data_IF_590581492550
#
_entry.id   IF_590581492550
#
_cell.length_a   1.000
_cell.length_b   1.000
_cell.length_c   1.000
_cell.angle_alpha   90.00
_cell.angle_beta   90.00
_cell.angle_gamma   90.00
#
_symmetry.space_group_name_H-M   'P 1'
#
loop_
_entity.id
_entity.type
_entity.pdbx_description
1 polymer ?
#
# COMPACT_ATOMS: atom_id res chain seq x y z
N UNK A 1 -43.09 -78.02 3.33
CA UNK A 1 -44.01 -77.02 3.47
C UNK A 1 -43.65 -75.95 3.02
N UNK A 2 -44.18 -75.48 1.28
CA UNK A 2 -45.05 -74.14 0.92
C UNK A 2 -44.81 -73.13 1.43
N UNK A 3 -44.98 -72.19 0.91
CA UNK A 3 -45.24 -71.02 -0.11
C UNK A 3 -45.15 -69.73 0.74
N UNK A 4 -45.07 -68.13 0.27
CA UNK A 4 -44.89 -67.81 -0.58
C UNK A 4 -45.30 -66.17 -0.31
N UNK A 5 -44.44 -65.28 -1.30
CA UNK A 5 -44.71 -63.83 -1.34
C UNK A 5 -45.89 -62.90 -0.48
N UNK A 6 -45.69 -61.83 -0.45
CA UNK A 6 -45.73 -60.57 -1.78
C UNK A 6 -45.40 -59.30 -1.16
N UNK A 7 -44.44 -58.78 -1.94
CA UNK A 7 -43.55 -57.94 -2.15
C UNK A 7 -44.78 -56.51 -2.17
N UNK A 8 -44.37 -55.25 -1.53
CA UNK A 8 -44.19 -53.86 -1.97
C UNK A 8 -43.61 -53.06 -1.30
N UNK A 9 -42.81 -52.59 -0.79
CA UNK A 9 -42.01 -51.38 -2.05
C UNK A 9 -41.56 -50.10 -1.71
N UNK A 10 -40.25 -49.89 -2.07
CA UNK A 10 -39.61 -48.81 -2.07
C UNK A 10 -39.23 -48.06 -0.81
N UNK A 11 -38.29 -47.50 -0.59
CA UNK A 11 -36.79 -47.65 -1.38
C UNK A 11 -35.34 -47.46 -0.47
N UNK A 12 -34.77 -47.39 -1.14
CA UNK A 12 -32.95 -47.77 -1.51
C UNK A 12 -32.75 -47.09 -0.52
N UNK A 13 -31.54 -45.98 0.21
CA UNK A 13 -30.12 -47.26 0.55
C UNK A 13 -29.60 -47.10 1.39
N UNK A 14 -28.86 -47.68 2.68
CA UNK A 14 -27.80 -48.54 2.74
C UNK A 14 -26.80 -48.62 2.05
N UNK A 15 -25.58 -48.78 2.95
CA UNK A 15 -25.07 -49.12 3.61
C UNK A 15 -23.05 -48.50 3.67
N UNK A 16 -22.45 -48.70 4.66
CA UNK A 16 -21.02 -48.61 5.01
C UNK A 16 -20.28 -48.00 4.41
N UNK A 17 -18.83 -47.22 4.77
CA UNK A 17 -17.91 -48.04 5.44
C UNK A 17 -16.80 -48.20 4.58
N UNK A 18 -15.87 -46.91 4.91
CA UNK A 18 -14.51 -47.68 4.97
C UNK A 18 -13.65 -48.31 3.68
N UNK A 19 -12.69 -46.94 3.51
CA UNK A 19 -11.48 -47.29 2.83
C UNK A 19 -10.70 -45.85 2.40
N UNK A 20 -9.00 -46.30 3.38
CA UNK A 20 -8.59 -44.75 2.76
C UNK A 20 -7.61 -45.70 1.79
N UNK A 21 -7.83 -45.22 0.09
CA UNK A 21 -6.37 -44.74 -0.40
C UNK A 21 -6.38 -43.07 -1.37
N UNK A 22 -4.82 -43.04 -0.74
CA UNK A 22 -4.78 -41.55 -1.86
C UNK A 22 -5.20 -41.56 -3.29
N UNK A 23 -5.84 -41.10 -3.56
CA UNK A 23 -5.45 -39.81 -4.95
C UNK A 23 -6.18 -38.43 -5.01
N UNK A 24 -5.10 -37.98 -5.57
CA UNK A 24 -5.43 -36.16 -5.68
C UNK A 24 -6.34 -35.55 -6.33
N UNK A 25 -7.61 -35.40 -6.39
CA UNK A 25 -7.74 -34.20 -6.89
C UNK A 25 -8.13 -32.97 -6.26
N UNK A 26 -7.28 -32.25 -6.38
CA UNK A 26 -7.30 -30.51 -6.56
C UNK A 26 -8.35 -30.03 -7.21
N UNK A 27 -9.81 -30.00 -6.87
CA UNK A 27 -11.24 -29.56 -7.37
C UNK A 27 -10.39 -28.23 -8.13
N UNK A 28 -10.06 -27.99 -8.95
CA UNK A 28 -9.80 -26.88 -9.35
C UNK A 28 -11.28 -26.03 -10.08
N UNK A 29 -11.70 -25.97 -9.38
CA UNK A 29 -12.84 -24.53 -9.38
C UNK A 29 -13.58 -24.24 -8.28
N UNK A 30 -13.19 -23.16 -7.31
CA UNK A 30 -13.51 -22.74 -6.56
C UNK A 30 -14.11 -20.96 -7.40
N UNK A 31 -15.35 -21.32 -6.85
CA UNK A 31 -16.62 -20.07 -7.55
C UNK A 31 -15.72 -18.63 -7.22
N UNK A 32 -16.04 -17.21 -7.75
CA UNK A 32 -15.58 -16.31 -7.51
C UNK A 32 -16.23 -15.98 -5.83
N UNK A 33 -15.39 -15.60 -5.20
CA UNK A 33 -15.83 -15.20 -3.55
C UNK A 33 -16.39 -13.97 -3.26
N UNK A 34 -17.60 -13.72 -3.89
CA UNK A 34 -18.34 -12.59 -4.00
C UNK A 34 -18.59 -11.87 -2.73
N UNK A 35 -18.27 -11.34 -2.16
CA UNK A 35 -18.76 -10.65 -0.88
C UNK A 35 -20.20 -9.83 -1.56
N UNK A 36 -21.41 -10.46 -0.64
CA UNK A 36 -23.01 -9.54 -0.86
C UNK A 36 -22.74 -8.13 -0.27
N UNK A 37 -22.90 -7.04 -1.39
CA UNK A 37 -23.32 -5.76 -0.78
C UNK A 37 -24.43 -5.43 -1.23
N UNK A 38 -24.78 -4.38 -0.39
CA UNK A 38 -26.26 -3.60 -0.49
C UNK A 38 -25.55 -2.13 -1.11
N UNK A 39 -26.25 -1.44 -2.54
CA UNK A 39 -25.84 -0.17 -2.86
C UNK A 39 -24.68 0.21 -4.06
N UNK A 40 -24.64 1.33 -4.12
CA UNK A 40 -23.91 1.59 -5.63
C UNK A 40 -22.54 1.23 -5.45
N UNK A 41 -21.79 0.66 -5.16
CA UNK A 41 -20.49 0.82 -4.72
C UNK A 41 -19.96 -0.69 -5.51
N UNK A 42 -19.55 -0.83 -6.91
CA UNK A 42 -19.19 -2.19 -7.77
C UNK A 42 -18.81 -3.08 -7.15
N UNK A 43 -18.74 -4.22 -7.39
CA UNK A 43 -18.96 -5.34 -6.70
C UNK A 43 -17.67 -5.98 -7.25
N UNK A 44 -16.47 -6.35 -6.58
CA UNK A 44 -15.19 -6.58 -6.76
C UNK A 44 -15.11 -8.12 -6.25
N UNK A 45 -14.68 -8.63 -7.65
CA UNK A 45 -14.53 -10.19 -7.93
C UNK A 45 -13.03 -10.04 -8.02
N UNK A 46 -11.89 -10.74 -7.39
CA UNK A 46 -11.22 -11.25 -7.57
C UNK A 46 -10.36 -12.87 -7.35
N UNK A 47 -9.91 -12.76 -8.56
CA UNK A 47 -10.04 -14.02 -9.02
C UNK A 47 -8.70 -14.52 -8.50
N UNK A 48 -8.01 -15.41 -7.83
CA UNK A 48 -6.17 -15.86 -7.39
C UNK A 48 -6.28 -16.88 -8.32
N UNK A 49 -5.47 -16.99 -9.40
CA UNK A 49 -4.94 -18.08 -10.00
C UNK A 49 -4.06 -19.09 -8.88
N UNK A 50 -4.75 -20.30 -8.80
CA UNK A 50 -3.20 -20.70 -8.24
C UNK A 50 -2.57 -21.44 -9.26
N UNK A 51 -1.72 -21.62 -9.74
CA UNK A 51 -1.00 -22.29 -11.00
C UNK A 51 0.73 -22.15 -10.61
N UNK A 52 1.07 -23.08 -11.22
CA UNK A 52 2.99 -23.29 -10.73
C UNK A 52 3.75 -21.91 -11.78
N UNK A 53 4.32 -21.23 -11.30
CA UNK A 53 4.87 -20.14 -11.62
C UNK A 53 5.25 -20.00 -13.50
N UNK A 54 4.23 -19.84 -14.08
CA UNK A 54 4.72 -19.72 -15.59
C UNK A 54 5.13 -18.07 -15.51
N UNK A 55 5.97 -17.72 -16.44
CA UNK A 55 6.86 -16.22 -16.83
C UNK A 55 5.80 -16.25 -18.05
N UNK A 56 4.77 -14.74 -17.46
CA UNK A 56 3.41 -15.06 -18.77
C UNK A 56 4.24 -13.58 -19.44
N UNK A 57 3.78 -13.57 -20.84
CA UNK A 57 4.05 -12.31 -21.68
C UNK A 57 3.30 -11.40 -22.28
N UNK A 58 3.30 -10.47 -22.49
CA UNK A 58 2.35 -9.60 -23.11
C UNK A 58 2.06 -9.93 -24.33
N UNK A 59 1.29 -8.85 -24.79
CA UNK A 59 1.02 -8.86 -26.41
C UNK A 59 1.31 -7.23 -26.68
N UNK A 60 1.76 -6.20 -25.40
CA UNK A 60 2.19 -5.01 -25.93
C UNK A 60 3.79 -5.18 -26.50
N UNK A 61 4.19 -4.52 -27.86
CA UNK A 61 5.24 -4.77 -28.01
C UNK A 61 6.41 -4.35 -27.11
N UNK A 62 7.19 -5.12 -26.17
CA UNK A 62 9.09 -4.44 -25.46
C UNK A 62 9.83 -5.00 -25.92
N UNK A 63 10.55 -3.96 -26.32
CA UNK A 63 12.17 -4.35 -26.36
C UNK A 63 13.32 -4.16 -25.35
N UNK A 64 13.90 -5.06 -25.24
CA UNK A 64 15.00 -5.41 -24.20
C UNK A 64 15.82 -3.56 -24.16
N UNK A 65 16.18 -3.67 -23.19
CA UNK A 65 17.07 -2.74 -22.38
C UNK A 65 18.38 -3.47 -21.45
N UNK A 66 19.65 -3.45 -22.37
CA UNK A 66 20.51 -4.00 -21.72
C UNK A 66 20.92 -3.11 -20.45
N UNK A 67 20.64 -4.46 -19.49
CA UNK A 67 21.53 -3.81 -17.93
C UNK A 67 21.84 -5.19 -17.04
N UNK A 68 22.68 -4.87 -16.83
CA UNK A 68 23.70 -5.75 -15.82
C UNK A 68 22.64 -6.70 -15.00
N UNK A 69 21.77 -5.92 -14.19
CA UNK A 69 21.63 -6.53 -13.23
C UNK A 69 20.15 -6.68 -12.98
N UNK A 70 19.41 -6.80 -13.94
CA UNK A 70 18.15 -6.76 -14.31
C UNK A 70 17.33 -7.26 -15.84
N UNK A 71 16.04 -8.40 -16.50
CA UNK A 71 15.76 -8.52 -17.14
C UNK A 71 14.47 -7.35 -17.31
N UNK A 72 14.96 -6.24 -18.06
CA UNK A 72 14.38 -4.77 -18.22
C UNK A 72 13.91 -5.23 -19.85
N UNK A 73 12.68 -4.77 -19.94
CA UNK A 73 11.89 -4.44 -21.46
C UNK A 73 11.45 -3.60 -21.19
N UNK A 74 10.60 -2.46 -22.32
CA UNK A 74 10.38 -0.88 -22.74
C UNK A 74 9.70 -0.74 -23.79
N UNK A 75 8.38 -0.30 -23.50
CA UNK A 75 7.52 -0.39 -24.92
C UNK A 75 8.33 1.18 -25.51
N UNK A 76 8.18 0.51 -26.71
CA UNK A 76 8.84 1.76 -28.07
C UNK A 76 8.05 2.99 -28.22
N UNK A 77 7.12 3.79 -27.25
CA UNK A 77 7.28 4.66 -26.95
C UNK A 77 8.11 5.55 -26.03
N UNK A 78 8.74 5.44 -25.50
CA UNK A 78 9.40 5.62 -24.25
C UNK A 78 10.57 6.35 -25.35
N UNK A 79 10.71 7.91 -24.99
CA UNK A 79 12.13 8.40 -25.69
C UNK A 79 13.88 7.71 -25.15
N UNK A 80 14.66 7.64 -26.32
CA UNK A 80 15.62 6.93 -26.13
C UNK A 80 16.33 7.31 -24.96
N UNK A 81 16.62 9.02 -24.59
CA UNK A 81 17.44 9.27 -23.38
C UNK A 81 16.27 8.90 -22.01
N UNK A 82 15.51 8.85 -22.27
CA UNK A 82 14.52 8.37 -21.22
C UNK A 82 14.96 6.96 -20.61
N UNK A 83 15.14 5.90 -21.82
CA UNK A 83 15.44 4.51 -21.93
C UNK A 83 16.72 4.94 -21.00
N UNK A 84 17.99 5.32 -21.18
CA UNK A 84 19.15 5.12 -20.92
C UNK A 84 18.99 5.31 -19.19
N UNK A 85 18.53 6.29 -19.05
CA UNK A 85 17.84 7.08 -17.39
C UNK A 85 17.48 6.45 -16.75
N UNK A 86 16.47 5.37 -17.58
CA UNK A 86 15.78 4.11 -16.78
C UNK A 86 16.75 2.61 -16.15
N UNK A 87 17.42 2.47 -17.62
CA UNK A 87 18.37 1.66 -16.73
C UNK A 87 19.38 2.02 -15.80
N UNK A 88 20.41 3.18 -15.96
CA UNK A 88 20.72 3.61 -14.62
C UNK A 88 19.77 3.74 -13.46
N UNK A 89 18.54 4.04 -13.61
CA UNK A 89 17.88 3.96 -11.97
C UNK A 89 17.39 2.58 -11.63
N UNK A 90 17.22 1.72 -12.26
CA UNK A 90 17.05 0.25 -12.13
C UNK A 90 18.46 -0.31 -11.49
N UNK A 91 19.70 0.12 -12.21
CA UNK A 91 20.59 -0.60 -11.29
C UNK A 91 21.13 -0.26 -9.96
N UNK A 92 20.65 1.50 -9.80
CA UNK A 92 20.50 2.11 -8.66
C UNK A 92 19.84 1.24 -7.65
N UNK A 93 18.53 1.52 -7.86
CA UNK A 93 17.16 0.77 -7.16
C UNK A 93 17.64 -0.46 -6.64
N UNK A 94 18.11 -1.93 -7.56
CA UNK A 94 18.84 -2.44 -7.15
C UNK A 94 19.78 -2.39 -6.33
N UNK A 95 20.97 -1.61 -6.63
CA UNK A 95 21.82 -1.47 -5.52
C UNK A 95 21.29 -1.37 -4.34
N UNK A 96 20.75 -0.23 -4.04
CA UNK A 96 19.96 0.07 -2.70
C UNK A 96 18.96 -0.90 -2.24
N UNK A 97 18.37 -1.77 -2.72
CA UNK A 97 17.48 -2.87 -2.10
C UNK A 97 18.72 -3.94 -1.98
N UNK A 98 19.78 -4.00 -2.38
CA UNK A 98 20.20 -5.55 -2.01
C UNK A 98 21.18 -4.92 -0.83
N UNK A 99 21.68 -3.71 -0.71
CA UNK A 99 22.63 -2.74 0.54
C UNK A 99 21.06 -2.97 1.68
N UNK A 100 20.04 -3.03 1.64
CA UNK A 100 18.87 -2.71 2.66
C UNK A 100 18.22 -4.14 3.20
N UNK A 101 18.57 -5.00 2.61
CA UNK A 101 18.09 -6.46 2.63
C UNK A 101 19.81 -7.31 2.90
N UNK A 102 20.97 -6.83 3.09
CA UNK A 102 22.12 -7.31 3.04
C UNK A 102 22.31 -8.54 2.58
N UNK A 103 21.61 -8.87 0.92
CA UNK A 103 21.69 -9.68 0.19
C UNK A 103 21.62 -9.35 -1.32
N UNK A 104 22.14 -9.62 -2.41
CA UNK A 104 22.28 -9.84 -3.35
C UNK A 104 21.11 -10.35 -3.76
N UNK A 105 20.12 -10.09 -5.23
CA UNK A 105 18.83 -11.43 -5.34
C UNK A 105 19.37 -11.81 -6.29
N UNK A 106 19.00 -12.99 -6.45
CA UNK A 106 19.30 -14.60 -6.52
C UNK A 106 18.81 -15.09 -8.16
N UNK A 107 18.28 -14.06 -8.99
CA UNK A 107 17.85 -14.13 -10.00
C UNK A 107 17.52 -12.64 -10.24
N UNK A 108 17.86 -12.31 -11.58
CA UNK A 108 17.85 -10.94 -12.52
C UNK A 108 16.26 -10.35 -12.23
N UNK A 109 16.10 -9.52 -11.24
CA UNK A 109 15.14 -8.84 -11.63
C UNK A 109 14.05 -8.65 -12.84
N UNK A 110 12.53 -9.16 -12.97
CA UNK A 110 12.09 -8.93 -14.72
C UNK A 110 11.05 -7.86 -14.59
N UNK A 111 11.46 -6.79 -15.18
CA UNK A 111 11.22 -5.67 -15.31
C UNK A 111 10.83 -5.07 -16.16
N UNK A 112 8.92 -4.59 -16.38
CA UNK A 112 8.56 -4.66 -17.51
C UNK A 112 7.78 -2.75 -17.06
N UNK A 113 8.44 -2.05 -18.69
CA UNK A 113 7.87 -0.48 -18.96
C UNK A 113 7.27 -0.23 -19.82
N UNK A 114 5.68 0.16 -19.40
CA UNK A 114 4.57 0.34 -20.66
C UNK A 114 4.65 2.10 -20.83
N UNK A 115 4.78 2.95 -22.02
CA UNK A 115 4.71 4.29 -22.32
C UNK A 115 4.10 5.08 -21.64
N UNK A 116 2.44 3.99 -21.98
CA UNK A 116 1.39 4.52 -21.43
C UNK A 116 0.34 3.69 -20.35
N UNK A 117 -0.75 4.52 -19.44
CA UNK A 117 -1.72 4.09 -19.09
C UNK A 117 -2.35 2.48 -19.81
N UNK A 118 -2.85 2.93 -20.79
CA UNK A 118 -3.71 1.97 -21.41
C UNK A 118 -2.73 0.64 -21.91
N UNK A 119 -1.58 0.57 -22.25
CA UNK A 119 -0.54 -0.31 -22.12
C UNK A 119 -0.10 -1.00 -21.23
N UNK A 120 -0.02 -0.28 -19.93
CA UNK A 120 0.12 -0.83 -18.80
C UNK A 120 -1.12 -1.22 -18.25
N UNK A 121 -2.44 -0.84 -18.50
CA UNK A 121 -3.38 -1.69 -18.32
C UNK A 121 -3.82 -2.55 -18.94
N UNK A 122 -3.79 -2.88 -20.47
CA UNK A 122 -3.53 -3.96 -21.33
C UNK A 122 -2.25 -4.57 -20.56
N UNK A 123 -0.93 -4.38 -20.10
CA UNK A 123 -0.05 -5.69 -19.58
C UNK A 123 -0.29 -6.03 -18.37
N UNK A 124 -1.12 -5.66 -17.27
CA UNK A 124 -1.59 -6.03 -16.21
C UNK A 124 -2.48 -7.28 -16.25
N UNK A 125 -3.26 -7.44 -17.51
CA UNK A 125 -4.25 -8.45 -17.96
C UNK A 125 -3.39 -9.25 -18.37
N UNK A 126 -2.82 -9.13 -19.21
CA UNK A 126 -1.61 -10.22 -20.03
C UNK A 126 -1.34 -10.96 -18.99
N UNK A 127 -0.21 -10.03 -18.50
CA UNK A 127 0.62 -10.44 -17.18
C UNK A 127 0.38 -11.28 -16.50
N UNK A 128 -0.65 -10.44 -15.50
CA UNK A 128 -1.42 -10.71 -13.94
C UNK A 128 -2.37 -11.73 -14.21
N UNK A 129 -3.31 -11.26 -15.16
CA UNK A 129 -5.10 -11.80 -15.36
C UNK A 129 -5.75 -10.95 -14.40
N UNK A 130 -5.45 -9.81 -14.52
CA UNK A 130 -6.58 -8.89 -13.88
C UNK A 130 -7.62 -8.66 -15.14
N UNK A 131 -8.66 -8.60 -14.05
CA UNK A 131 -9.87 -7.89 -15.05
C UNK A 131 -9.67 -6.95 -15.97
N UNK A 132 -10.52 -6.53 -16.82
CA UNK A 132 -10.61 -4.99 -17.44
C UNK A 132 -10.44 -3.68 -16.48
N UNK A 133 -11.72 -3.45 -15.82
CA UNK A 133 -12.22 -3.35 -14.37
C UNK A 133 -10.81 -2.85 -13.55
N UNK A 134 -10.20 -3.57 -13.17
CA UNK A 134 -9.54 -4.24 -11.99
C UNK A 134 -7.67 -3.25 -13.19
N UNK A 135 -7.48 -3.55 -13.68
CA UNK A 135 -6.20 -3.36 -14.54
C UNK A 135 -6.33 -1.53 -15.08
N UNK A 136 -7.85 -1.14 -15.56
CA UNK A 136 -7.70 0.34 -15.57
C UNK A 136 -7.59 0.85 -13.98
N UNK A 137 -8.53 0.18 -13.22
CA UNK A 137 -8.62 0.61 -11.83
C UNK A 137 -7.01 0.99 -10.98
N UNK A 138 -5.98 0.26 -11.65
CA UNK A 138 -4.68 -0.15 -11.32
C UNK A 138 -3.93 1.06 -12.03
N UNK A 139 -3.93 1.07 -13.47
CA UNK A 139 -3.49 1.89 -14.05
C UNK A 139 -3.98 3.42 -14.02
N UNK A 140 -4.75 3.68 -13.07
CA UNK A 140 -5.42 5.35 -13.03
C UNK A 140 -4.60 5.83 -11.38
N UNK A 141 -4.20 4.73 -10.91
CA UNK A 141 -4.06 4.43 -8.99
C UNK A 141 -2.73 4.57 -8.73
N UNK A 142 -1.92 3.48 -9.44
CA UNK A 142 -0.32 3.37 -9.47
C UNK A 142 0.33 3.87 -10.23
N UNK A 143 1.65 4.05 -10.15
CA UNK A 143 2.96 3.93 -10.49
C UNK A 143 3.63 2.30 -11.36
N UNK A 144 3.74 1.59 -10.33
CA UNK A 144 3.72 0.03 -10.65
C UNK A 144 3.00 -0.82 -9.95
N UNK A 145 3.54 -1.78 -10.62
CA UNK A 145 2.59 -3.08 -9.57
C UNK A 145 3.57 -4.14 -9.64
N UNK A 146 4.04 -5.33 -8.89
CA UNK A 146 4.90 -5.83 -8.33
C UNK A 146 3.64 -7.23 -8.12
N UNK A 147 3.62 -8.09 -9.07
CA UNK A 147 2.88 -9.50 -8.74
C UNK A 147 3.63 -11.05 -8.36
N UNK A 148 3.18 -11.22 -7.38
CA UNK A 148 4.25 -12.07 -6.59
C UNK A 148 3.78 -13.51 -7.33
N UNK A 149 3.03 -14.07 -8.05
CA UNK A 149 2.91 -15.38 -8.84
C UNK A 149 3.56 -15.41 -9.96
N UNK A 150 3.88 -13.95 -10.63
CA UNK A 150 5.32 -14.35 -11.99
C UNK A 150 6.38 -13.53 -11.72
N UNK A 151 6.60 -13.30 -10.50
CA UNK A 151 7.79 -12.27 -9.54
C UNK A 151 8.07 -11.44 -10.87
N UNK A 152 7.37 -10.63 -10.92
CA UNK A 152 7.39 -9.73 -12.51
C UNK A 152 6.91 -8.59 -11.72
N UNK A 153 7.64 -7.22 -11.91
CA UNK A 153 7.63 -5.38 -11.91
C UNK A 153 7.21 -5.34 -13.27
N UNK A 154 6.02 -4.68 -12.90
CA UNK A 154 5.07 -3.85 -14.64
C UNK A 154 4.78 -2.03 -14.14
N UNK A 155 5.71 -1.35 -14.58
CA UNK A 155 5.79 0.14 -14.50
C UNK A 155 5.07 0.77 -15.30
N UNK A 156 4.50 1.67 -14.87
CA UNK A 156 3.82 2.91 -15.91
C UNK A 156 4.57 4.31 -16.17
N UNK A 157 5.52 4.54 -17.24
CA UNK A 157 6.37 5.48 -17.39
C UNK A 157 5.38 7.06 -17.30
N UNK A 158 4.17 6.38 -17.76
CA UNK A 158 3.64 8.12 -18.21
C UNK A 158 2.77 7.97 -16.63
N UNK A 159 2.38 7.61 -15.77
CA UNK A 159 2.08 7.80 -14.51
C UNK A 159 3.32 8.31 -13.46
N UNK A 160 4.47 8.30 -13.81
CA UNK A 160 5.91 8.18 -13.23
C UNK A 160 6.96 9.12 -13.89
N UNK A 161 6.86 10.52 -13.28
CA UNK A 161 8.36 11.57 -13.70
C UNK A 161 9.11 11.14 -13.61
N UNK A 162 10.20 11.26 -14.65
CA UNK A 162 11.47 10.48 -14.68
C UNK A 162 12.29 10.76 -12.82
N UNK A 163 11.81 11.70 -12.57
CA UNK A 163 12.92 11.92 -11.32
C UNK A 163 12.49 10.83 -10.03
N UNK A 164 11.26 10.58 -10.03
CA UNK A 164 10.10 9.36 -8.76
C UNK A 164 10.21 8.13 -9.22
N UNK A 165 11.48 7.64 -10.28
CA UNK A 165 11.00 6.45 -11.12
C UNK A 165 12.13 5.66 -10.27
N UNK A 166 13.57 5.94 -9.89
CA UNK A 166 14.25 5.14 -8.98
C UNK A 166 13.65 5.13 -7.64
N UNK A 167 12.72 6.09 -7.08
CA UNK A 167 11.86 5.68 -5.72
C UNK A 167 10.73 4.36 -6.06
N UNK A 168 10.11 4.89 -6.88
CA UNK A 168 8.73 3.84 -7.27
C UNK A 168 9.59 2.31 -7.87
N UNK A 169 10.62 2.14 -8.19
CA UNK A 169 11.38 0.97 -8.90
C UNK A 169 11.99 -0.05 -7.26
N UNK A 170 12.26 1.26 -6.25
CA UNK A 170 12.84 0.69 -5.03
C UNK A 170 11.41 -0.11 -4.00
N UNK A 171 10.47 0.96 -4.34
CA UNK A 171 9.38 0.07 -4.00
C UNK A 171 8.76 -1.25 -4.46
N UNK A 172 8.79 -1.31 -5.71
CA UNK A 172 8.43 -2.72 -6.53
C UNK A 172 9.60 -3.81 -6.34
N UNK A 173 10.70 -3.30 -5.93
CA UNK A 173 11.50 -4.49 -5.91
C UNK A 173 11.82 -4.72 -4.55
N UNK A 174 11.04 -3.21 -3.32
CA UNK A 174 11.22 -4.37 -2.26
C UNK A 174 10.69 -5.78 -1.70
N UNK A 175 9.21 -5.49 -2.22
CA UNK A 175 8.30 -7.04 -2.89
C UNK A 175 8.74 -8.05 -3.16
N UNK A 176 9.62 -7.65 -4.56
CA UNK A 176 10.41 -9.29 -4.90
C UNK A 176 11.46 -9.38 -3.57
N UNK A 177 12.58 -8.72 -3.39
CA UNK A 177 13.43 -8.84 -2.18
C UNK A 177 12.55 -9.50 -1.22
N UNK A 178 11.66 -9.32 -0.39
CA UNK A 178 10.55 -9.49 0.49
C UNK A 178 10.87 -11.12 0.05
N UNK A 179 9.52 -11.76 -1.26
CA UNK A 179 9.26 -12.95 -1.42
C UNK A 179 10.85 -13.76 -1.62
N UNK A 180 12.02 -13.40 -2.27
CA UNK A 180 13.01 -14.01 -1.67
C UNK A 180 13.45 -14.71 -0.67
N UNK A 181 12.98 -14.07 0.45
CA UNK A 181 13.49 -14.54 1.98
C UNK A 181 12.24 -15.32 2.48
N UNK A 182 10.72 -14.85 2.29
CA UNK A 182 9.49 -15.89 2.84
C UNK A 182 8.82 -16.69 1.39
N UNK A 183 9.27 -16.77 0.39
CA UNK A 183 8.81 -17.59 -0.53
C UNK A 183 7.54 -16.84 -1.35
N UNK A 184 7.19 -17.23 -2.19
CA UNK A 184 6.20 -17.08 -3.20
C UNK A 184 4.56 -17.09 -2.70
N UNK A 185 4.76 -18.57 -1.69
CA UNK A 185 3.21 -18.63 -1.27
C UNK A 185 2.98 -18.58 0.15
N UNK A 186 4.09 -17.69 0.75
CA UNK A 186 3.91 -16.83 2.15
C UNK A 186 2.76 -16.05 2.35
N UNK A 187 1.74 -16.01 3.31
CA UNK A 187 1.25 -15.12 3.83
C UNK A 187 2.00 -14.00 4.32
N UNK A 188 1.99 -12.44 4.14
CA UNK A 188 2.32 -11.62 5.12
C UNK A 188 1.27 -10.46 5.23
N UNK A 189 0.57 -9.71 6.25
CA UNK A 189 0.10 -8.70 6.30
C UNK A 189 -0.09 -7.65 4.87
N UNK A 190 -0.95 -7.34 4.98
CA UNK A 190 -0.73 -6.38 3.44
C UNK A 190 -0.16 -5.04 3.71
N UNK A 191 -0.73 -4.41 5.06
CA UNK A 191 -0.35 -3.38 5.44
C UNK A 191 1.66 -3.40 5.79
N UNK A 192 1.73 -4.75 6.31
CA UNK A 192 3.37 -5.40 6.22
C UNK A 192 4.11 -4.43 5.50
N UNK A 193 3.83 -6.14 3.83
CA UNK A 193 4.62 -5.68 2.86
C UNK A 193 4.22 -3.91 1.94
N UNK A 194 3.26 -3.82 2.21
CA UNK A 194 3.20 -2.11 1.74
C UNK A 194 4.19 -1.10 2.38
N UNK A 195 3.82 -0.98 3.71
CA UNK A 195 4.01 -0.29 4.67
C UNK A 195 5.98 -0.75 4.59
N UNK A 196 6.46 -1.99 4.13
CA UNK A 196 8.57 -2.28 4.28
C UNK A 196 8.61 -1.58 2.57
N UNK A 197 7.63 -1.61 1.53
CA UNK A 197 7.84 -1.44 0.57
C UNK A 197 8.14 0.71 0.29
N UNK A 198 7.16 0.52 1.35
CA UNK A 198 6.75 2.61 1.18
C UNK A 198 7.79 3.15 2.22
N UNK A 199 8.23 2.83 3.05
CA UNK A 199 9.55 2.78 4.50
C UNK A 199 10.92 3.19 3.37
N UNK A 200 10.88 1.93 2.47
CA UNK A 200 12.07 1.67 1.76
C UNK A 200 11.77 2.94 0.79
N UNK A 201 11.08 3.07 0.13
CA UNK A 201 10.95 3.69 -0.92
C UNK A 201 11.24 5.45 -0.80
N UNK A 202 10.29 5.77 1.00
CA UNK A 202 10.90 7.49 1.30
C UNK A 202 12.33 7.36 1.62
N UNK A 203 13.32 6.11 1.81
CA UNK A 203 14.43 6.55 2.43
C UNK A 203 15.11 6.60 3.96
N UNK A 204 15.06 8.67 3.71
CA UNK A 204 15.68 8.92 4.67
C UNK A 204 14.71 9.57 5.92
N UNK A 205 13.22 8.96 5.58
CA UNK A 205 12.14 9.12 6.42
C UNK A 205 10.81 8.65 5.28
N UNK A 206 9.79 9.64 6.00
CA UNK A 206 8.51 9.85 5.50
C UNK A 206 8.14 10.96 5.43
N UNK A 207 7.45 11.94 4.75
CA UNK A 207 7.32 13.39 4.33
C UNK A 207 6.56 13.57 5.75
N UNK A 208 6.66 14.63 6.09
CA UNK A 208 6.45 15.40 7.50
C UNK A 208 4.45 15.29 7.29
N UNK A 209 4.16 15.21 6.14
CA UNK A 209 2.43 15.66 5.83
C UNK A 209 2.11 14.28 5.71
N UNK A 210 2.72 13.39 4.88
CA UNK A 210 2.59 11.71 4.79
C UNK A 210 2.39 11.20 6.64
N UNK A 211 3.25 11.83 7.85
CA UNK A 211 3.13 11.68 8.71
C UNK A 211 1.95 12.14 9.64
N UNK A 212 2.11 13.64 9.12
CA UNK A 212 0.22 13.86 9.61
C UNK A 212 -0.45 13.15 9.11
N UNK A 213 -0.93 12.79 7.71
CA UNK A 213 -1.83 12.05 7.63
C UNK A 213 -1.94 10.93 8.13
N UNK A 214 -0.54 9.91 8.34
CA UNK A 214 -0.77 8.64 8.96
C UNK A 214 -1.35 8.82 10.41
N UNK A 215 -1.24 9.64 11.21
CA UNK A 215 -1.35 10.30 12.51
C UNK A 215 -2.90 10.57 13.03
N UNK A 216 -3.47 11.68 11.89
CA UNK A 216 -4.72 12.18 11.35
C UNK A 216 -5.72 10.66 11.69
N UNK A 217 -5.23 9.89 10.49
CA UNK A 217 -6.01 8.62 9.93
C UNK A 217 -6.42 7.51 11.15
N UNK A 218 -5.24 7.51 11.96
CA UNK A 218 -5.28 6.69 13.17
C UNK A 218 -6.15 7.20 14.29
N UNK A 219 -5.79 8.64 14.34
CA UNK A 219 -6.91 9.42 15.52
C UNK A 219 -8.57 9.10 14.73
N UNK A 220 -8.90 8.86 13.97
CA UNK A 220 -10.17 9.09 12.78
C UNK A 220 -10.61 7.66 12.60
N UNK A 221 -9.54 6.51 12.63
CA UNK A 221 -9.84 5.01 12.29
C UNK A 221 -8.72 4.17 12.74
N UNK A 222 -8.87 4.12 14.16
CA UNK A 222 -7.75 3.13 14.66
C UNK A 222 -7.38 1.56 14.54
N UNK A 223 -8.44 1.27 13.91
CA UNK A 223 -8.11 -0.32 13.56
C UNK A 223 -7.92 -0.09 11.99
N UNK A 224 -7.29 0.82 11.50
CA UNK A 224 -6.79 0.40 9.99
C UNK A 224 -6.01 -0.99 10.10
N UNK A 225 -4.53 -1.06 10.64
CA UNK A 225 -3.73 -1.76 10.80
C UNK A 225 -4.56 -3.33 10.38
N UNK A 226 -5.49 -3.99 11.33
CA UNK A 226 -6.09 -5.21 11.64
C UNK A 226 -7.10 -5.25 10.99
N UNK A 227 -7.91 -4.44 9.83
CA UNK A 227 -8.73 -4.35 8.83
C UNK A 227 -8.11 -4.48 7.38
N UNK A 228 -6.37 -4.65 7.06
CA UNK A 228 -6.03 -4.41 6.05
C UNK A 228 -5.05 -5.21 6.04
N UNK A 229 -5.84 -6.66 6.27
CA UNK A 229 -4.77 -8.12 5.89
C UNK A 229 -4.21 -8.12 4.71
N UNK A 230 -5.45 -8.24 3.82
CA UNK A 230 -5.08 -9.00 2.78
C UNK A 230 -5.07 -7.80 1.81
N UNK A 231 -4.60 -7.90 0.29
CA UNK A 231 -4.54 -7.26 -0.64
C UNK A 231 -5.77 -6.29 -0.96
N UNK A 232 -6.84 -7.77 -0.99
CA UNK A 232 -8.16 -7.22 -1.62
C UNK A 232 -9.02 -5.78 -0.68
N UNK A 233 -8.50 -6.17 0.78
CA UNK A 233 -8.33 -4.98 2.01
C UNK A 233 -7.75 -3.81 1.39
N UNK A 234 -6.95 -3.94 1.62
CA UNK A 234 -5.61 -2.57 0.74
C UNK A 234 -6.54 -2.21 -0.42
N UNK A 235 -6.70 -2.79 -1.26
CA UNK A 235 -7.13 -1.97 -3.00
C UNK A 235 -8.40 -1.34 -2.19
N UNK A 236 -9.34 -1.81 -1.53
CA UNK A 236 -10.50 -1.00 -1.25
C UNK A 236 -10.26 -0.05 -0.08
N UNK A 237 -9.46 -0.19 0.58
CA UNK A 237 -9.41 1.01 1.78
C UNK A 237 -8.77 1.91 0.92
N UNK A 238 -7.64 1.51 0.38
CA UNK A 238 -6.79 3.00 -0.20
C UNK A 238 -7.34 3.87 -1.21
N UNK A 239 -8.13 3.40 -1.70
CA UNK A 239 -9.59 4.03 -2.84
C UNK A 239 -9.94 5.53 -1.95
N UNK A 240 -10.35 5.33 -0.61
CA UNK A 240 -11.23 6.23 0.70
C UNK A 240 -9.75 6.88 1.68
N UNK A 241 -8.39 6.28 1.77
CA UNK A 241 -7.64 6.83 2.72
C UNK A 241 -6.14 6.99 1.93
N UNK A 242 -5.91 6.65 0.54
CA UNK A 242 -4.85 7.43 -0.16
C UNK A 242 -3.50 6.81 0.20
N UNK A 243 -2.75 8.11 -0.31
CA UNK A 243 -1.13 7.77 0.54
C UNK A 243 -1.00 7.88 2.20
N UNK A 244 -2.26 8.12 3.14
CA UNK A 244 -2.37 8.15 4.36
C UNK A 244 -1.86 6.45 5.11
N UNK A 245 -2.40 5.86 4.13
CA UNK A 245 -2.73 4.28 4.56
C UNK A 245 -0.90 3.87 4.44
N UNK A 246 -0.05 4.11 3.42
CA UNK A 246 1.35 3.99 2.98
C UNK A 246 1.46 4.42 4.17
N UNK A 247 1.88 5.42 4.55
CA UNK A 247 2.11 6.25 6.02
C UNK A 247 2.21 5.40 6.88
N UNK A 248 0.83 5.31 7.37
CA UNK A 248 0.99 4.73 8.51
C UNK A 248 1.19 3.28 8.58
N UNK A 249 1.29 2.76 7.48
CA UNK A 249 1.99 1.19 7.07
C UNK A 249 3.38 1.14 7.43
N UNK A 250 4.17 1.99 6.95
CA UNK A 250 5.01 2.19 7.28
C UNK A 250 5.78 3.16 8.19
N UNK A 251 4.97 3.64 8.89
CA UNK A 251 5.12 4.06 10.28
C UNK A 251 5.04 2.54 11.32
N UNK A 252 4.39 1.90 10.80
CA UNK A 252 4.01 0.70 11.96
C UNK A 252 5.33 -0.26 11.87
N UNK A 253 5.91 -0.06 10.44
CA UNK A 253 6.87 -1.23 9.75
C UNK A 253 8.38 -0.67 10.61
N UNK A 254 8.23 0.97 10.53
CA UNK A 254 9.42 1.37 11.31
C UNK A 254 9.39 0.98 13.08
N UNK A 255 8.29 1.39 13.54
CA UNK A 255 7.95 0.53 14.63
C UNK A 255 8.74 -0.79 15.32
N UNK A 256 8.44 -1.61 14.39
CA UNK A 256 8.89 -3.11 14.62
C UNK A 256 10.18 -3.14 13.96
N UNK A 257 10.69 -1.98 13.00
CA UNK A 257 11.91 -2.22 13.23
C UNK A 257 12.58 -1.79 14.46
N UNK A 258 12.54 -0.87 14.70
CA UNK A 258 12.85 0.21 16.01
C UNK A 258 12.89 -0.61 17.16
N UNK A 259 11.76 -1.45 17.36
CA UNK A 259 11.62 -3.01 18.74
C UNK A 259 12.77 -4.41 18.24
N UNK A 260 12.33 -4.42 17.28
CA UNK A 260 13.20 -5.58 16.81
C UNK A 260 14.73 -5.45 16.86
N UNK A 261 15.07 -4.28 15.85
CA UNK A 261 16.17 -4.40 15.11
C UNK A 261 16.25 -4.63 13.57
N UNK A 262 16.89 -4.09 12.49
CA UNK A 262 16.54 -4.62 11.05
C UNK A 262 17.04 -5.79 10.78
N UNK A 263 18.36 -6.29 11.83
CA UNK A 263 18.97 -8.05 11.54
C UNK A 263 17.59 -8.91 11.90
N UNK A 264 17.06 -8.83 13.02
CA UNK A 264 16.25 -9.50 13.56
C UNK A 264 14.90 -9.80 13.04
N UNK A 265 14.28 -8.24 12.37
CA UNK A 265 12.87 -8.65 11.82
C UNK A 265 12.93 -9.08 10.57
N UNK A 266 14.13 -9.17 9.32
CA UNK A 266 14.66 -10.38 8.65
C UNK A 266 15.10 -11.54 8.69
N UNK A 267 15.49 -12.34 9.85
CA UNK A 267 15.13 -13.31 10.94
C UNK A 267 13.66 -13.82 10.74
N UNK A 268 13.20 -13.19 11.45
CA UNK A 268 11.37 -13.15 11.85
C UNK A 268 10.85 -13.18 10.12
N UNK A 269 11.23 -12.63 8.91
CA UNK A 269 10.77 -12.90 7.91
C UNK A 269 11.11 -14.70 7.43
N UNK A 270 12.44 -14.75 7.37
CA UNK A 270 12.87 -15.98 6.88
C UNK A 270 12.50 -16.91 7.50
N UNK A 271 12.08 -17.07 9.05
CA UNK A 271 11.30 -18.10 9.78
C UNK A 271 9.71 -18.27 9.08
N UNK A 272 9.03 -16.84 8.76
CA UNK A 272 7.26 -17.16 8.10
C UNK A 272 8.03 -17.70 6.64
N UNK A 273 9.15 -17.65 5.55
CA UNK A 273 9.56 -18.52 4.48
C UNK A 273 9.83 -19.72 5.14
N UNK A 274 9.87 -20.34 6.24
CA UNK A 274 10.14 -21.60 6.63
C UNK A 274 8.70 -22.09 7.35
N UNK A 275 7.90 -21.60 6.81
CA UNK A 275 6.20 -21.99 7.22
C UNK A 275 5.71 -21.44 8.57
N UNK A 276 6.57 -20.55 9.17
CA UNK A 276 5.83 -19.86 10.65
C UNK A 276 4.56 -18.95 9.93
N UNK A 277 3.61 -18.93 10.84
CA UNK A 277 3.03 -17.52 10.26
C UNK A 277 3.57 -16.59 11.25
N UNK A 278 3.24 -15.39 10.38
CA UNK A 278 3.70 -14.00 10.74
C UNK A 278 3.42 -13.43 11.90
N UNK A 279 2.17 -13.69 12.50
CA UNK A 279 1.67 -12.89 14.28
C UNK A 279 2.77 -14.66 15.03
N UNK A 280 2.74 -15.89 15.13
CA UNK A 280 4.10 -16.24 15.50
C UNK A 280 5.45 -15.78 15.53
N UNK A 281 6.21 -15.80 14.11
CA UNK A 281 7.49 -15.12 14.07
C UNK A 281 7.67 -13.88 15.00
N UNK A 282 6.51 -12.69 14.48
CA UNK A 282 6.36 -11.53 15.33
C UNK A 282 6.68 -11.86 16.84
N UNK A 283 5.88 -12.51 17.30
CA UNK A 283 5.31 -12.90 19.06
C UNK A 283 6.92 -13.69 19.25
N UNK A 284 7.36 -14.55 18.63
CA UNK A 284 8.54 -14.91 18.83
C UNK A 284 9.96 -13.81 19.09
N UNK A 285 9.94 -12.86 18.43
CA UNK A 285 11.28 -11.82 18.45
C UNK A 285 10.88 -10.56 19.12
N UNK A 286 9.62 -10.54 19.30
CA UNK A 286 8.89 -9.14 20.00
C UNK A 286 8.65 -9.01 21.23
N UNK A 287 8.54 -10.61 21.78
CA UNK A 287 8.05 -10.85 23.19
C UNK A 287 5.92 -10.26 23.45
N UNK A 288 5.84 -9.88 22.66
CA UNK A 288 4.27 -9.69 22.21
C UNK A 288 4.07 -10.16 21.28
N UNK A 289 2.12 -10.29 21.52
CA UNK A 289 1.70 -10.35 20.83
C UNK A 289 1.33 -9.45 19.21
N UNK A 290 0.92 -9.12 18.13
CA UNK A 290 0.88 -8.42 16.75
C UNK A 290 -0.66 -7.69 17.47
N UNK A 291 -1.58 -8.58 17.75
CA UNK A 291 -2.56 -7.36 18.34
C UNK A 291 -2.07 -6.52 19.26
N UNK A 292 -1.21 -6.69 20.39
CA UNK A 292 -1.41 -5.69 21.15
C UNK A 292 -0.07 -4.93 20.77
N UNK A 293 1.22 -4.94 19.87
CA UNK A 293 1.99 -4.21 19.23
C UNK A 293 0.62 -3.18 18.50
N UNK A 294 -0.07 -3.75 17.38
CA UNK A 294 -1.13 -2.71 17.00
C UNK A 294 -1.77 -1.93 17.91
N UNK A 295 -2.56 -2.05 19.02
CA UNK A 295 -3.26 -1.68 19.89
C UNK A 295 -2.27 -0.42 20.46
N UNK A 296 -0.94 -0.96 20.84
CA UNK A 296 -0.24 0.51 21.11
C UNK A 296 0.16 1.31 20.55
N UNK A 297 0.87 0.50 19.42
CA UNK A 297 1.35 1.81 18.10
C UNK A 297 0.16 2.78 17.82
N UNK A 298 -1.38 2.06 17.74
CA UNK A 298 -2.56 2.90 17.34
C UNK A 298 -2.36 4.13 18.69
N UNK A 299 -2.36 3.94 19.64
CA UNK A 299 -2.97 4.63 20.88
C UNK A 299 -1.40 5.17 20.98
N UNK A 300 0.03 5.19 20.77
CA UNK A 300 0.89 6.18 20.94
C UNK A 300 1.21 7.12 19.59
N UNK A 301 0.45 6.48 18.85
CA UNK A 301 0.94 7.75 17.71
C UNK A 301 -0.49 8.03 16.88
N UNK A 302 -1.68 7.61 17.63
CA UNK A 302 -3.13 8.56 17.60
C UNK A 302 -2.76 9.99 17.71
N UNK A 303 -3.20 11.39 17.29
CA UNK A 303 -2.95 12.76 17.37
C UNK A 303 -4.08 13.06 17.70
N UNK A 304 -4.02 14.07 18.64
CA UNK A 304 -5.66 14.57 19.25
C UNK A 304 -5.38 15.93 17.75
N UNK A 305 -6.50 16.66 18.60
CA UNK A 305 -6.84 17.96 16.89
C UNK A 305 -5.46 18.71 17.18
N UNK A 306 -5.04 19.24 15.65
CA UNK A 306 -4.13 20.01 15.87
C UNK A 306 -3.93 20.68 14.36
N UNK A 307 -3.01 21.92 14.58
CA UNK A 307 -2.56 23.13 13.53
C UNK A 307 -0.99 22.94 13.31
N UNK A 308 -0.64 22.65 12.20
CA UNK A 308 0.55 23.02 11.91
C UNK A 308 0.80 23.79 11.04
N UNK A 309 1.90 24.62 11.21
CA UNK A 309 2.73 26.15 10.28
C UNK A 309 3.76 25.48 9.39
N UNK A 310 3.81 25.42 8.04
CA UNK A 310 4.98 25.08 7.54
C UNK A 310 6.13 26.50 7.68
N UNK A 311 7.46 26.00 7.33
CA UNK A 311 8.39 26.93 8.02
C UNK A 311 9.12 27.56 6.73
N UNK A 312 8.48 26.94 5.49
CA UNK A 312 9.12 27.41 3.90
C UNK A 312 7.95 28.21 2.87
N UNK A 313 8.01 29.28 2.56
CA UNK A 313 6.92 29.69 1.66
C UNK A 313 7.06 28.77 0.28
N UNK A 314 5.86 28.70 -0.14
CA UNK A 314 5.65 28.37 -1.43
C UNK A 314 5.89 29.08 -2.29
N UNK A 315 5.75 29.10 -3.60
CA UNK A 315 6.27 30.09 -4.75
C UNK A 315 5.54 31.27 -4.74
N UNK A 316 4.36 31.27 -4.46
CA UNK A 316 3.54 32.34 -4.41
C UNK A 316 3.72 33.70 -2.78
N UNK A 317 5.06 33.09 -2.09
CA UNK A 317 5.22 33.66 -1.11
C UNK A 317 4.62 33.68 0.12
N UNK A 318 3.10 32.64 0.36
CA UNK A 318 2.76 32.41 1.30
C UNK A 318 3.17 30.68 2.21
N UNK A 319 3.08 30.91 3.62
CA UNK A 319 3.13 30.06 4.18
C UNK A 319 1.93 28.33 3.86
N UNK A 320 2.60 27.25 4.19
CA UNK A 320 1.19 26.32 4.05
C UNK A 320 0.90 26.27 5.69
N UNK A 321 -0.15 26.23 6.36
CA UNK A 321 -0.65 25.61 7.39
C UNK A 321 -1.75 24.22 7.42
N UNK A 322 -1.79 23.09 8.42
CA UNK A 322 -2.54 22.15 7.85
C UNK A 322 -2.86 21.51 9.17
N UNK A 323 -4.08 21.67 9.22
CA UNK A 323 -5.05 20.96 10.40
C UNK A 323 -5.04 19.57 10.27
N UNK A 324 -4.71 18.77 11.74
CA UNK A 324 -5.13 16.56 11.48
C UNK A 324 -5.80 16.62 12.89
N UNK A 325 -5.80 15.25 12.78
CA UNK A 325 -7.25 14.67 13.55
C UNK A 325 -7.92 15.50 13.98
N UNK A 326 -8.90 16.30 12.96
CA UNK A 326 -10.33 16.90 13.36
C UNK A 326 -10.92 15.53 12.64
N UNK A 327 -12.78 15.44 13.09
CA UNK A 327 -13.54 14.82 12.36
C UNK A 327 -13.13 14.56 10.90
N UNK A 328 -13.58 13.31 10.62
CA UNK A 328 -13.75 13.68 8.43
C UNK A 328 -14.84 14.14 8.47
N UNK A 329 -14.64 14.95 7.23
CA UNK A 329 -15.72 15.62 6.25
C UNK A 329 -16.45 16.66 7.48
N UNK A 330 -15.91 17.46 8.14
CA UNK A 330 -16.33 17.97 9.07
C UNK A 330 -16.01 19.48 8.86
N UNK A 331 -16.98 20.65 9.01
CA UNK A 331 -16.67 21.89 9.33
C UNK A 331 -16.22 22.01 10.50
N UNK A 332 -14.98 23.15 10.21
CA UNK A 332 -14.01 23.63 11.02
C UNK A 332 -13.77 25.26 11.08
N UNK A 333 -14.23 26.03 12.00
CA UNK A 333 -13.68 27.38 11.70
C UNK A 333 -12.64 27.51 12.09
N UNK A 334 -12.41 28.78 11.34
CA UNK A 334 -10.94 29.23 11.17
C UNK A 334 -10.98 30.34 11.42
N UNK A 335 -9.74 30.92 12.25
CA UNK A 335 -9.94 32.01 12.91
C UNK A 335 -8.31 32.63 12.50
N UNK A 336 -7.72 34.28 12.12
CA UNK A 336 -6.67 33.84 12.24
C UNK A 336 -6.46 35.38 12.10
N UNK A 337 -5.80 35.64 13.49
CA UNK A 337 -5.41 36.86 14.18
C UNK A 337 -3.67 37.58 14.44
N UNK A 338 -3.77 39.04 13.99
CA UNK A 338 -2.25 39.42 14.57
C UNK A 338 -2.60 40.63 13.48
N UNK A 339 -1.81 41.97 14.01
CA UNK A 339 -1.20 43.16 13.59
C UNK A 339 -2.33 43.47 13.12
N UNK A 340 -3.68 43.82 13.59
CA UNK A 340 -4.99 44.70 12.70
C UNK A 340 -5.55 43.89 11.85
N UNK A 341 -5.04 42.13 11.78
CA UNK A 341 -5.65 41.76 10.70
C UNK A 341 -6.51 40.69 11.40
N UNK A 342 -7.70 40.59 10.69
CA UNK A 342 -8.35 39.20 11.94
C UNK A 342 -9.23 38.61 10.25
N UNK A 343 -9.20 37.46 10.55
CA UNK A 343 -10.06 37.00 9.50
C UNK A 343 -10.69 35.56 10.04
N UNK A 344 -12.37 35.13 9.25
CA UNK A 344 -12.41 34.42 9.92
C UNK A 344 -13.39 33.39 8.93
N UNK A 345 -13.37 32.09 9.01
CA UNK A 345 -13.98 31.66 7.46
C UNK A 345 -14.25 30.23 7.98
N UNK A 346 -15.01 28.96 7.50
CA UNK A 346 -15.49 27.76 7.84
C UNK A 346 -14.43 26.92 6.58
N UNK A 347 -13.85 25.77 6.77
CA UNK A 347 -12.90 25.34 6.33
C UNK A 347 -14.05 23.99 6.15
N UNK A 348 -13.90 22.71 5.59
CA UNK A 348 -14.60 20.83 5.57
C UNK A 348 -13.05 20.62 5.27
N UNK A 349 -12.79 19.55 6.34
CA UNK A 349 -12.11 18.57 6.43
C UNK A 349 -11.86 17.48 5.60
N UNK A 350 -11.32 17.14 5.05
CA UNK A 350 -11.67 15.38 3.99
C UNK A 350 -11.83 14.29 4.62
N UNK A 351 -11.86 12.94 3.75
CA UNK A 351 -12.16 11.94 4.59
C UNK A 351 -10.85 11.39 5.66
N UNK A 352 -10.23 12.04 5.93
CA UNK A 352 -8.67 11.33 7.04
C UNK A 352 -9.19 12.47 7.91
N UNK A 353 -9.83 13.74 8.02
CA UNK A 353 -9.78 14.76 8.81
C UNK A 353 -8.82 15.78 8.70
N UNK A 354 -7.89 15.86 7.53
CA UNK A 354 -7.50 17.31 7.38
C UNK A 354 -7.83 18.46 6.57
N UNK A 355 -6.79 19.28 6.60
CA UNK A 355 -7.57 20.44 5.83
C UNK A 355 -5.88 21.44 5.51
N UNK A 356 -5.50 21.30 4.56
CA UNK A 356 -4.46 22.48 4.33
C UNK A 356 -5.10 23.44 3.34
N UNK A 357 -4.52 24.89 3.91
CA UNK A 357 -4.55 26.78 3.61
C UNK A 357 -2.71 26.82 3.59
N UNK A 358 -3.16 28.18 3.36
CA UNK A 358 -2.33 28.66 3.02
C UNK A 358 -2.44 30.42 3.53
N UNK A 359 -1.58 30.80 3.87
CA UNK A 359 -1.01 32.44 4.76
C UNK A 359 -0.18 33.49 4.10
N UNK A 360 0.09 34.41 3.65
CA UNK A 360 0.54 35.34 4.10
C UNK A 360 0.85 36.41 2.77
N UNK A 361 0.57 36.42 1.18
CA UNK A 361 1.23 37.41 0.44
C UNK A 361 0.30 38.48 0.83
N UNK A 362 -1.30 38.37 1.23
CA UNK A 362 -1.94 39.75 1.48
C UNK A 362 -2.06 40.51 2.70
N UNK A 363 -1.30 39.31 3.86
CA UNK A 363 -0.53 40.21 5.08
C UNK A 363 0.08 40.40 5.09
N UNK A 364 0.86 41.82 6.36
CA UNK A 364 2.01 42.55 6.97
C UNK A 364 2.50 41.37 7.46
N UNK A 365 4.20 41.69 7.41
CA UNK A 365 4.86 40.77 8.09
C UNK A 365 4.76 40.68 9.74
N UNK A 366 5.12 39.64 10.25
CA UNK A 366 4.48 39.20 11.59
C UNK A 366 4.06 38.22 11.85
N UNK A 367 3.84 38.03 13.38
CA UNK A 367 2.79 36.81 14.07
C UNK A 367 1.55 37.21 13.74
N UNK A 368 1.25 36.05 13.60
CA UNK A 368 -0.18 35.53 13.63
C UNK A 368 -0.70 34.20 14.95
N UNK A 369 -1.76 34.66 14.82
CA UNK A 369 -2.65 33.09 15.79
C UNK A 369 -3.17 32.49 14.57
N UNK A 370 -3.59 31.35 14.52
CA UNK A 370 -4.48 30.32 13.43
C UNK A 370 -5.02 29.37 14.84
N UNK A 371 -6.35 29.48 15.14
CA UNK A 371 -7.42 29.08 15.91
C UNK A 371 -7.96 28.45 14.69
N UNK A 372 -8.58 27.26 15.01
CA UNK A 372 -8.98 26.15 14.37
C UNK A 372 -10.49 25.45 15.04
N UNK A 373 -11.48 25.41 14.95
CA UNK A 373 -12.31 24.96 16.23
C UNK A 373 -13.80 24.53 15.30
N UNK A 374 -14.08 23.01 15.85
CA UNK A 374 -15.31 22.21 15.42
C UNK A 374 -16.33 22.69 17.08
N UNK A 375 -17.10 21.22 17.03
CA UNK A 375 -18.32 21.28 18.02
C UNK A 375 -17.18 20.58 19.11
N UNK A 376 -16.19 19.90 18.44
CA UNK A 376 -15.44 18.99 19.61
C UNK A 376 -14.19 19.08 19.73
N UNK A 377 -13.74 19.57 18.55
CA UNK A 377 -12.25 20.02 19.12
C UNK A 377 -11.68 21.57 18.68
N UNK A 378 -10.48 21.75 19.36
CA UNK A 378 -9.72 23.00 18.96
C UNK A 378 -8.49 22.73 18.89
N UNK A 379 -8.01 23.48 18.03
CA UNK A 379 -6.45 23.46 17.91
C UNK A 379 -6.15 25.04 17.87
N UNK A 380 -4.49 25.59 18.15
CA UNK A 380 -4.08 26.90 17.77
C UNK A 380 -2.34 26.61 16.91
N UNK A 381 -1.80 27.36 16.38
CA UNK A 381 -1.24 27.42 15.76
C UNK A 381 -0.27 28.68 15.83
N UNK A 382 0.72 28.74 15.66
CA UNK A 382 1.65 30.66 15.67
C UNK A 382 1.79 30.60 14.46
N UNK A 383 2.24 31.35 13.59
CA UNK A 383 2.04 31.96 11.86
C UNK A 383 3.03 32.92 12.00
N UNK A 384 4.09 32.72 11.98
CA UNK A 384 5.29 33.47 11.72
C UNK A 384 5.91 33.78 10.56
N UNK A 385 5.59 35.43 9.75
CA UNK A 385 5.66 36.02 8.59
C UNK A 385 6.86 36.51 8.37
N UNK A 386 7.77 36.56 9.81
CA UNK A 386 8.51 37.47 9.93
C UNK A 386 10.03 36.94 9.08
N UNK A 387 10.10 35.90 8.80
CA UNK A 387 10.74 35.09 8.25
C UNK A 387 11.01 35.07 6.26
N UNK A 388 10.04 35.97 5.90
CA UNK A 388 9.34 35.97 4.17
C UNK A 388 10.90 36.94 3.83
#
# INVERSE_FOLDING_TARGET
MKILLKVTGVGALALLALVFVFRSDASANDSPTCAPTTGFIPQFCVNVPVGTSVRRETTVPLSTVLTVRADVRVESGIPAPEVARLAASVDAAIARIEQVFDRPFTAKPRILVFATRASFARGTQDLFGYSPETAASVAASYGGVFDAQTLTIAVSWQSTPGANLSSLLAHELTHLATREIVGQSATLPAWFEEGLAAKIQAGAGIDADAQLAARSLLANAPHTLDTVTTLAEWHKVYVKLGVGLYAVSAEAVSAIETQLGHRPMFAMLAEVGSGARFEDAYRAHAGEGLDEFIARFTGDLALTPTAQVGTTLDGSGNLSWTLGAFAPNTDVRIAIAGRSYDLAFTVRTDGTGMYRGTFGSTAALGTYTLTAQSATAHATATIDTASR
#
